data_IF_289212058654
#
_entry.id   IF_289212058654
#
_cell.length_a   1.000
_cell.length_b   1.000
_cell.length_c   1.000
_cell.angle_alpha   90.00
_cell.angle_beta   90.00
_cell.angle_gamma   90.00
#
_symmetry.space_group_name_H-M   'P 1'
#
loop_
_entity.id
_entity.type
_entity.pdbx_description
1 polymer ?
#
# COMPACT_ATOMS: atom_id res chain seq x y z
N UNK A 1 -28.88 -22.40 55.21
CA UNK A 1 -28.63 -23.32 53.80
C UNK A 1 -27.48 -22.06 53.26
N UNK A 2 -26.13 -22.14 53.83
CA UNK A 2 -24.80 -21.85 53.47
C UNK A 2 -24.73 -21.53 51.86
N UNK A 3 -25.16 -20.72 50.95
CA UNK A 3 -24.19 -20.26 49.62
C UNK A 3 -22.65 -20.65 50.15
N UNK A 4 -22.50 -21.74 49.42
CA UNK A 4 -21.14 -22.95 49.06
C UNK A 4 -20.45 -22.16 47.95
N UNK A 5 -19.33 -21.47 48.34
CA UNK A 5 -19.00 -19.88 47.84
C UNK A 5 -17.82 -20.97 46.51
N UNK A 6 -18.66 -21.80 45.31
CA UNK A 6 -17.99 -22.50 44.47
C UNK A 6 -16.89 -21.50 43.87
N UNK A 7 -15.35 -22.21 44.03
CA UNK A 7 -14.47 -21.93 43.58
C UNK A 7 -14.47 -22.33 42.23
N UNK A 8 -14.76 -21.59 41.53
CA UNK A 8 -15.30 -20.75 40.04
C UNK A 8 -13.56 -21.47 39.24
N UNK A 9 -13.64 -22.51 39.28
CA UNK A 9 -12.38 -23.19 38.45
C UNK A 9 -11.69 -22.66 37.06
N UNK A 10 -10.86 -22.30 36.72
CA UNK A 10 -10.07 -22.05 35.64
C UNK A 10 -10.52 -22.17 34.45
N UNK A 11 -10.75 -23.97 33.94
CA UNK A 11 -11.12 -24.49 33.71
C UNK A 11 -12.60 -24.48 33.17
N UNK A 12 -13.35 -24.76 34.20
CA UNK A 12 -15.12 -24.47 34.47
C UNK A 12 -15.26 -22.72 33.84
N UNK A 13 -14.53 -21.88 33.57
CA UNK A 13 -14.93 -21.02 33.08
C UNK A 13 -14.45 -21.16 31.48
N UNK A 14 -13.20 -21.91 30.93
CA UNK A 14 -12.81 -21.85 29.57
C UNK A 14 -13.81 -22.82 29.19
N UNK A 15 -14.18 -23.71 29.91
CA UNK A 15 -15.70 -24.51 28.84
C UNK A 15 -16.53 -23.94 29.02
N UNK A 16 -17.03 -23.20 29.64
CA UNK A 16 -18.37 -22.95 29.13
C UNK A 16 -18.05 -21.06 28.32
N UNK A 17 -17.15 -20.66 28.43
CA UNK A 17 -16.47 -19.63 27.77
C UNK A 17 -16.88 -19.77 25.61
N UNK A 18 -16.12 -21.18 25.78
CA UNK A 18 -16.64 -22.15 24.06
C UNK A 18 -17.99 -22.33 23.80
N UNK A 19 -18.29 -23.02 25.23
CA UNK A 19 -20.20 -23.67 24.59
C UNK A 19 -21.00 -22.04 24.50
N UNK A 20 -20.66 -21.12 25.04
CA UNK A 20 -21.62 -19.86 24.88
C UNK A 20 -21.73 -18.98 23.59
N UNK A 21 -20.28 -19.89 22.79
CA UNK A 21 -19.55 -18.49 21.45
C UNK A 21 -19.41 -17.60 21.77
N UNK A 22 -19.02 -17.39 23.18
CA UNK A 22 -18.12 -15.86 23.02
C UNK A 22 -16.42 -15.87 22.35
N UNK A 23 -16.07 -17.02 22.89
CA UNK A 23 -14.77 -17.20 22.13
C UNK A 23 -14.90 -17.22 20.72
N UNK A 24 -15.75 -17.39 19.93
CA UNK A 24 -16.23 -17.33 18.46
C UNK A 24 -16.25 -15.64 18.42
N UNK A 25 -17.33 -14.66 19.19
CA UNK A 25 -17.55 -13.69 18.79
C UNK A 25 -16.44 -12.91 19.59
N UNK A 26 -15.56 -13.19 20.48
CA UNK A 26 -14.49 -12.32 20.33
C UNK A 26 -13.36 -12.61 19.24
N UNK A 27 -12.95 -14.03 18.97
CA UNK A 27 -12.38 -14.10 17.67
C UNK A 27 -12.52 -12.98 16.58
N UNK A 28 -13.81 -13.36 16.06
CA UNK A 28 -14.47 -12.55 15.15
C UNK A 28 -14.48 -10.81 15.07
N UNK A 29 -14.68 -10.07 16.21
CA UNK A 29 -14.74 -9.11 16.52
C UNK A 29 -12.78 -8.67 16.79
N UNK A 30 -11.93 -9.68 16.67
CA UNK A 30 -10.93 -9.04 16.30
C UNK A 30 -10.23 -9.14 15.49
N UNK A 31 -10.91 -10.27 14.42
CA UNK A 31 -10.75 -10.44 13.44
C UNK A 31 -10.89 -9.19 12.45
N UNK A 32 -12.43 -8.60 12.67
CA UNK A 32 -12.90 -7.72 11.73
C UNK A 32 -12.64 -6.67 11.90
N UNK A 33 -11.61 -6.25 13.01
CA UNK A 33 -10.94 -5.03 13.41
C UNK A 33 -9.44 -5.08 12.75
N UNK A 34 -8.69 -6.10 12.97
CA UNK A 34 -7.59 -6.26 12.34
C UNK A 34 -7.85 -5.98 10.59
N UNK A 35 -9.05 -6.41 10.22
CA UNK A 35 -9.17 -6.35 8.70
C UNK A 35 -9.75 -5.06 8.54
N UNK A 36 -10.11 -4.59 9.55
CA UNK A 36 -10.66 -2.38 9.28
C UNK A 36 -9.54 -1.94 9.17
N UNK A 37 -8.06 -2.00 10.08
CA UNK A 37 -7.08 -1.16 10.07
C UNK A 37 -6.49 -2.06 8.97
N UNK A 38 -5.95 -2.91 8.89
CA UNK A 38 -5.36 -3.51 7.58
C UNK A 38 -5.93 -2.51 6.64
N UNK A 39 -7.51 -2.42 6.15
CA UNK A 39 -7.76 -1.61 4.77
C UNK A 39 -7.72 -0.36 4.66
N UNK A 40 -7.63 0.29 6.19
CA UNK A 40 -7.48 2.23 6.24
C UNK A 40 -5.97 2.00 6.32
N UNK A 41 -5.22 1.52 6.79
CA UNK A 41 -3.61 1.61 6.11
C UNK A 41 -3.41 1.10 4.58
N UNK A 42 -4.33 0.55 4.12
CA UNK A 42 -3.90 0.06 2.53
C UNK A 42 -4.20 0.80 1.72
N UNK A 43 -5.45 1.96 2.17
CA UNK A 43 -6.12 2.51 1.66
C UNK A 43 -5.23 4.13 1.69
N UNK A 44 -4.74 4.34 3.22
CA UNK A 44 -3.96 5.25 3.08
C UNK A 44 -2.59 5.88 2.48
N UNK A 45 -2.10 4.85 2.17
CA UNK A 45 -0.56 4.36 1.44
C UNK A 45 -0.76 4.51 -0.14
N UNK A 46 -1.63 3.78 -0.25
CA UNK A 46 -2.22 4.11 -1.78
C UNK A 46 -2.77 5.44 -2.43
N UNK A 47 -4.01 5.87 -1.48
CA UNK A 47 -4.08 7.27 -1.76
C UNK A 47 -2.64 8.37 -1.70
N UNK A 48 -2.18 8.20 -0.43
CA UNK A 48 -0.42 9.13 -0.08
C UNK A 48 0.38 8.91 -1.39
N UNK A 49 0.50 7.43 -2.07
CA UNK A 49 1.57 7.57 -3.33
C UNK A 49 1.06 8.12 -4.62
N UNK A 50 -0.27 7.80 -4.44
CA UNK A 50 -1.37 7.92 -5.87
C UNK A 50 -1.34 9.93 -6.04
N UNK A 51 -1.61 10.49 -4.99
CA UNK A 51 -1.57 11.89 -4.88
C UNK A 51 -0.20 12.68 -5.15
N UNK A 52 1.06 12.06 -4.31
CA UNK A 52 2.15 12.00 -4.71
C UNK A 52 2.38 11.88 -6.01
N UNK A 53 1.82 11.26 -6.48
CA UNK A 53 2.81 10.80 -7.93
C UNK A 53 1.79 12.15 -9.02
N UNK A 54 0.91 12.44 -8.52
CA UNK A 54 0.06 13.46 -9.30
C UNK A 54 0.52 14.22 -9.80
N UNK A 55 0.72 15.08 -8.24
CA UNK A 55 1.25 16.66 -8.20
C UNK A 55 2.56 16.62 -8.58
N UNK A 56 3.51 15.26 -8.74
CA UNK A 56 5.23 15.26 -9.68
C UNK A 56 4.80 15.31 -10.82
N UNK A 57 3.52 14.56 -11.68
CA UNK A 57 3.63 14.69 -12.84
C UNK A 57 2.83 16.23 -13.20
N UNK A 58 1.94 17.00 -12.59
CA UNK A 58 1.74 18.73 -12.65
C UNK A 58 2.20 19.20 -12.84
N UNK A 59 3.26 18.95 -11.95
CA UNK A 59 4.94 19.99 -11.88
C UNK A 59 5.35 19.64 -13.13
N UNK A 60 5.88 18.47 -13.24
CA UNK A 60 6.51 18.42 -14.07
C UNK A 60 6.29 19.17 -15.64
N UNK A 61 4.44 18.40 -15.96
CA UNK A 61 4.13 19.50 -17.20
C UNK A 61 4.08 20.64 -16.98
N UNK A 62 4.25 21.16 -16.05
CA UNK A 62 4.14 22.75 -16.10
C UNK A 62 5.40 23.28 -15.90
N UNK A 63 6.32 22.79 -15.69
CA UNK A 63 8.31 22.88 -16.39
C UNK A 63 8.39 22.46 -17.20
N UNK A 64 7.76 21.92 -18.13
CA UNK A 64 7.89 21.18 -19.78
C UNK A 64 8.32 22.50 -20.51
N UNK A 65 9.66 21.96 -21.11
CA UNK A 65 10.14 23.21 -21.80
C UNK A 65 9.57 22.92 -23.56
N UNK A 66 8.75 21.75 -23.88
CA UNK A 66 7.79 21.90 -25.25
C UNK A 66 6.67 22.73 -24.81
N UNK A 67 6.31 23.11 -23.00
CA UNK A 67 4.98 23.55 -22.98
C UNK A 67 5.58 24.97 -23.02
N UNK A 68 6.70 25.18 -22.32
CA UNK A 68 6.77 26.55 -22.00
C UNK A 68 7.52 27.28 -22.98
N UNK A 69 7.93 26.63 -24.52
CA UNK A 69 8.96 27.54 -25.31
C UNK A 69 7.99 28.49 -26.50
N UNK A 70 8.37 29.23 -26.78
CA UNK A 70 8.03 30.35 -27.63
C UNK A 70 7.13 29.87 -28.91
N UNK A 71 5.59 29.74 -29.03
CA UNK A 71 5.06 28.87 -30.15
C UNK A 71 4.46 27.84 -29.81
N UNK A 72 4.77 27.43 -28.84
CA UNK A 72 3.65 26.02 -28.59
C UNK A 72 2.31 26.54 -28.41
N UNK A 73 1.88 27.71 -28.16
CA UNK A 73 0.28 28.16 -28.73
C UNK A 73 -0.05 27.85 -29.95
N UNK A 74 0.87 28.07 -31.10
CA UNK A 74 0.26 27.77 -32.67
C UNK A 74 0.66 26.26 -32.79
N UNK A 75 1.42 25.18 -32.05
CA UNK A 75 2.02 23.75 -31.95
C UNK A 75 0.27 23.12 -32.38
N UNK A 76 0.02 22.10 -33.16
CA UNK A 76 -1.36 21.09 -32.84
C UNK A 76 -1.33 20.62 -31.44
N UNK A 77 -2.52 20.35 -31.14
CA UNK A 77 -2.67 19.85 -29.19
C UNK A 77 -2.07 18.59 -29.62
N UNK A 78 -2.09 17.69 -30.47
CA UNK A 78 -1.17 16.17 -30.70
C UNK A 78 0.14 16.42 -30.63
N UNK A 79 0.75 17.12 -31.49
CA UNK A 79 2.03 17.59 -31.24
C UNK A 79 2.85 18.09 -30.15
N UNK A 80 2.15 18.95 -29.66
CA UNK A 80 2.49 19.29 -28.01
C UNK A 80 2.34 18.49 -27.08
N UNK A 81 1.50 17.68 -27.42
CA UNK A 81 0.63 16.50 -26.50
C UNK A 81 2.01 15.35 -25.96
N UNK A 82 2.36 15.05 -27.36
CA UNK A 82 3.54 14.03 -27.62
C UNK A 82 4.95 14.29 -27.10
N UNK A 83 5.17 15.65 -27.52
CA UNK A 83 6.21 16.33 -26.69
C UNK A 83 6.38 16.70 -25.97
N UNK A 84 5.20 16.88 -24.58
CA UNK A 84 5.33 17.06 -23.52
C UNK A 84 5.12 15.75 -22.74
N UNK A 85 4.67 14.65 -23.44
CA UNK A 85 4.92 12.98 -22.83
C UNK A 85 6.24 12.48 -23.07
N UNK A 86 6.86 12.94 -24.44
CA UNK A 86 8.06 12.46 -24.66
C UNK A 86 9.43 12.86 -23.83
N UNK A 87 9.22 14.44 -23.38
CA UNK A 87 10.24 14.83 -21.86
C UNK A 87 9.90 14.02 -20.87
N UNK A 88 8.35 14.93 -20.36
CA UNK A 88 8.17 14.62 -19.19
C UNK A 88 8.07 12.60 -18.59
N UNK A 89 7.60 12.17 -19.59
CA UNK A 89 7.20 10.64 -19.10
C UNK A 89 8.35 9.93 -18.99
N UNK A 90 9.55 10.25 -19.37
CA UNK A 90 10.99 9.58 -19.19
C UNK A 90 11.34 10.25 -17.56
N UNK A 91 11.35 11.48 -17.59
CA UNK A 91 11.20 11.98 -16.03
C UNK A 91 10.58 11.65 -14.82
N UNK A 92 8.82 10.96 -14.92
CA UNK A 92 7.95 10.90 -14.11
C UNK A 92 8.58 9.04 -13.89
N UNK A 93 8.73 8.72 -14.80
CA UNK A 93 9.01 7.27 -15.19
C UNK A 93 10.31 6.74 -13.85
N UNK A 94 11.03 7.52 -14.19
CA UNK A 94 12.54 7.49 -13.21
C UNK A 94 12.32 7.75 -11.69
N UNK A 95 11.45 8.30 -11.68
CA UNK A 95 11.32 9.40 -10.09
C UNK A 95 9.60 7.69 -9.46
N UNK A 96 9.02 7.83 -10.60
CA UNK A 96 8.01 6.06 -9.88
C UNK A 96 9.03 5.08 -9.96
N UNK A 97 9.92 5.06 -10.79
CA UNK A 97 11.02 3.54 -10.24
C UNK A 97 11.31 4.26 -8.95
N UNK A 98 12.33 5.31 -8.55
CA UNK A 98 12.77 5.32 -7.56
C UNK A 98 12.12 5.00 -6.40
N UNK A 99 11.12 6.25 -6.66
CA UNK A 99 9.77 5.94 -4.99
C UNK A 99 9.39 4.42 -4.79
N UNK A 100 9.18 3.63 -6.08
CA UNK A 100 8.52 2.31 -5.85
C UNK A 100 10.19 1.64 -4.98
N UNK A 101 11.34 1.64 -5.86
CA UNK A 101 12.71 1.07 -4.71
C UNK A 101 13.05 1.80 -3.56
N UNK A 102 12.29 2.69 -2.87
CA UNK A 102 12.19 2.96 -1.55
C UNK A 102 11.39 2.68 -0.51
N UNK A 103 10.20 2.46 -1.38
CA UNK A 103 9.12 1.87 -0.65
C UNK A 103 9.34 0.04 -0.13
N UNK A 104 10.26 -0.55 -0.90
CA UNK A 104 10.39 -2.06 -1.25
C UNK A 104 11.89 -2.01 -0.73
N UNK A 105 12.73 -1.26 -0.74
CA UNK A 105 13.78 -1.04 0.79
C UNK A 105 13.49 -1.07 2.14
N UNK A 106 12.38 0.25 2.44
CA UNK A 106 11.81 0.49 4.02
C UNK A 106 10.59 -0.88 4.25
N UNK A 107 10.23 -2.07 3.08
CA UNK A 107 9.73 -2.72 4.01
C UNK A 107 10.55 -4.25 3.61
N UNK A 108 11.47 -4.00 4.69
CA UNK A 108 12.25 -5.49 5.09
C UNK A 108 11.62 -7.08 4.50
N UNK A 109 10.01 -7.28 4.96
CA UNK A 109 9.88 -8.22 4.22
C UNK A 109 9.86 -8.45 2.83
N UNK A 110 9.07 -7.72 2.20
CA UNK A 110 9.14 -7.05 0.62
C UNK A 110 10.88 -7.31 0.12
N UNK A 111 11.33 -7.04 0.63
CA UNK A 111 12.66 -7.15 0.17
C UNK A 111 13.38 -9.35 0.40
N UNK A 112 12.99 -9.40 1.33
CA UNK A 112 13.63 -10.64 1.44
C UNK A 112 12.88 -11.50 0.38
N UNK A 113 11.76 -11.58 -0.03
CA UNK A 113 10.86 -12.18 -1.28
C UNK A 113 11.67 -11.52 -2.37
N UNK A 114 11.82 -10.48 -2.91
CA UNK A 114 12.99 -10.49 -4.09
C UNK A 114 13.85 -11.06 -4.18
N UNK A 115 14.46 -10.71 -2.90
CA UNK A 115 16.02 -11.47 -2.54
C UNK A 115 15.89 -13.23 -3.07
N UNK A 116 14.84 -13.80 -2.78
CA UNK A 116 14.20 -15.09 -2.44
C UNK A 116 14.05 -15.86 -4.14
N UNK A 117 13.27 -14.91 -4.65
CA UNK A 117 12.60 -14.84 -5.54
C UNK A 117 13.77 -14.78 -7.08
N UNK A 118 14.47 -13.73 -7.03
CA UNK A 118 15.91 -13.42 -7.60
C UNK A 118 16.87 -14.57 -7.65
N UNK A 119 17.31 -14.99 -6.69
CA UNK A 119 17.82 -16.21 -6.47
C UNK A 119 17.35 -18.00 -6.94
N UNK A 120 16.10 -18.08 -6.01
CA UNK A 120 15.21 -19.25 -7.08
C UNK A 120 15.47 -19.27 -8.45
N UNK A 121 15.21 -17.94 -9.31
CA UNK A 121 15.57 -18.04 -10.89
C UNK A 121 16.66 -17.91 -11.16
N UNK A 122 18.09 -17.75 -10.54
CA UNK A 122 19.22 -17.88 -10.33
C UNK A 122 19.63 -19.34 -10.48
N UNK A 123 19.42 -20.16 -9.51
CA UNK A 123 19.88 -21.51 -9.42
C UNK A 123 19.15 -22.25 -10.36
N UNK A 124 17.94 -21.91 -10.95
CA UNK A 124 17.01 -23.36 -11.67
C UNK A 124 17.43 -22.68 -12.96
N UNK A 125 19.03 -22.40 -13.76
CA UNK A 125 19.28 -21.96 -14.55
C UNK A 125 21.31 -22.28 -14.89
#
# INVERSE_FOLDING_TARGET
MGEENKKIMKEEVIAKLKDDGDFDKLRLKIVRKLKDNLLYIFSRINNKFTLELRNNIILAVKQSAALNCLGSENMKVRELSDAIHDEVGNKVMGKISDSLWEIIRLEGSTRIEIIETVVSNRNNN
#
